data_IF_629856753998
#
_entry.id   IF_629856753998
#
_cell.length_a   1.000
_cell.length_b   1.000
_cell.length_c   1.000
_cell.angle_alpha   90.00
_cell.angle_beta   90.00
_cell.angle_gamma   90.00
#
_symmetry.space_group_name_H-M   'P 1'
#
loop_
_entity.id
_entity.type
_entity.pdbx_description
1 polymer ?
#
# COMPACT_ATOMS: atom_id res chain seq x y z
N UNK A 1 -0.61 14.73 -4.05
CA UNK A 1 -0.42 13.68 -2.58
C UNK A 1 0.04 15.46 -1.68
N UNK A 2 0.69 16.43 -1.92
CA UNK A 2 1.33 17.56 -0.81
C UNK A 2 0.01 17.75 -0.44
N UNK A 3 -1.44 18.33 -1.06
CA UNK A 3 -2.28 18.63 -0.40
C UNK A 3 -3.28 17.78 0.31
N UNK A 4 -3.19 16.59 -0.13
CA UNK A 4 -4.15 15.80 1.16
C UNK A 4 -3.00 15.49 2.78
N UNK A 5 -1.82 15.47 2.70
CA UNK A 5 -1.14 15.10 3.85
C UNK A 5 -1.19 16.34 4.57
N UNK A 6 -1.34 17.76 3.86
CA UNK A 6 -0.74 18.86 4.29
C UNK A 6 -1.07 18.76 6.10
N UNK A 7 -2.59 18.55 6.59
CA UNK A 7 -2.89 18.76 8.13
C UNK A 7 -3.19 17.47 8.73
N UNK A 8 -2.94 16.48 7.66
CA UNK A 8 -2.91 14.67 8.15
C UNK A 8 -1.73 14.60 9.67
N UNK A 9 -2.60 14.00 10.59
CA UNK A 9 -1.66 13.50 11.98
C UNK A 9 -0.99 12.13 11.28
N UNK A 10 0.40 12.46 11.59
CA UNK A 10 1.29 12.08 11.11
C UNK A 10 1.46 10.56 11.57
N UNK A 11 0.92 10.24 13.05
CA UNK A 11 0.96 9.12 13.00
C UNK A 11 -0.12 7.97 12.81
N UNK A 12 -0.79 8.43 11.92
CA UNK A 12 -1.80 7.58 11.23
C UNK A 12 -1.60 7.23 8.97
N UNK A 13 -0.35 7.55 8.70
CA UNK A 13 0.15 7.09 7.64
C UNK A 13 1.61 7.06 7.94
N UNK A 14 2.09 6.31 6.55
CA UNK A 14 3.34 5.76 6.27
C UNK A 14 3.47 6.67 4.75
N UNK A 15 4.52 7.11 4.02
CA UNK A 15 4.46 7.14 2.37
C UNK A 15 5.49 6.60 1.79
N UNK A 16 5.12 5.78 0.65
CA UNK A 16 6.44 4.88 -0.02
C UNK A 16 6.52 5.83 -1.44
N UNK A 17 7.25 6.14 -1.99
CA UNK A 17 7.28 6.70 -2.86
C UNK A 17 8.24 6.27 -4.57
N UNK A 18 7.91 5.53 -4.92
CA UNK A 18 8.41 5.36 -6.27
C UNK A 18 8.85 6.84 -7.57
N UNK A 19 10.11 6.52 -7.74
CA UNK A 19 10.36 7.65 -8.79
C UNK A 19 10.21 7.01 -10.27
N UNK A 20 9.86 7.58 -11.51
CA UNK A 20 9.92 6.86 -12.67
C UNK A 20 11.27 7.17 -13.46
N UNK A 21 12.21 7.52 -12.83
CA UNK A 21 13.65 7.37 -13.46
C UNK A 21 14.70 6.81 -12.16
N UNK A 22 15.86 6.86 -12.60
CA UNK A 22 16.61 6.17 -11.52
C UNK A 22 17.14 7.46 -11.02
N UNK A 23 17.56 7.78 -9.55
CA UNK A 23 17.64 9.12 -9.23
C UNK A 23 19.25 8.37 -7.80
N UNK A 24 20.26 9.28 -8.29
CA UNK A 24 21.69 8.89 -7.39
C UNK A 24 21.26 9.92 -5.99
N UNK A 25 20.45 11.01 -6.46
CA UNK A 25 20.19 11.36 -4.46
C UNK A 25 19.10 10.26 -4.04
N UNK A 26 19.27 9.83 -2.77
CA UNK A 26 18.41 9.42 -1.71
C UNK A 26 17.76 10.75 -1.21
N UNK A 27 17.05 11.25 -2.03
CA UNK A 27 16.13 13.12 -1.74
C UNK A 27 15.64 12.49 -1.08
N UNK A 28 15.71 13.64 -0.25
CA UNK A 28 14.54 13.85 0.75
C UNK A 28 13.19 14.13 0.25
N UNK A 29 12.18 12.99 0.52
CA UNK A 29 10.96 13.59 0.36
C UNK A 29 10.66 14.95 1.29
N UNK A 30 10.90 16.21 0.56
CA UNK A 30 11.06 17.66 1.56
C UNK A 30 9.08 17.68 1.29
N UNK A 31 9.08 17.88 2.71
CA UNK A 31 7.44 18.18 2.97
C UNK A 31 6.33 16.76 3.01
N UNK A 32 6.75 16.01 3.09
CA UNK A 32 6.41 14.56 2.91
C UNK A 32 6.92 13.91 4.23
N UNK A 33 5.94 13.40 5.14
CA UNK A 33 6.67 12.99 6.54
C UNK A 33 6.39 11.34 6.56
N UNK A 34 6.93 10.86 7.60
CA UNK A 34 7.47 9.18 7.32
C UNK A 34 7.56 8.69 5.55
N UNK A 35 7.73 8.97 4.92
CA UNK A 35 8.24 8.66 3.75
C UNK A 35 9.79 7.89 3.69
N UNK A 36 9.48 6.61 2.22
CA UNK A 36 10.69 6.32 2.14
C UNK A 36 10.53 6.09 0.76
N UNK A 37 11.69 5.40 0.41
CA UNK A 37 11.76 5.67 -1.30
C UNK A 37 11.58 4.10 -1.41
N UNK A 38 10.46 3.82 -2.71
CA UNK A 38 10.62 2.19 -3.12
C UNK A 38 11.95 2.07 -4.02
N UNK A 39 12.60 1.09 -4.19
CA UNK A 39 13.75 0.59 -4.79
C UNK A 39 13.06 0.60 -6.23
N UNK A 40 14.08 1.58 -7.40
CA UNK A 40 13.88 1.57 -8.73
C UNK A 40 13.33 0.52 -9.51
N UNK A 41 12.10 0.61 -10.19
CA UNK A 41 11.32 -0.16 -10.83
C UNK A 41 10.84 0.21 -12.07
N UNK A 42 10.98 -0.73 -13.75
CA UNK A 42 10.42 0.34 -14.31
C UNK A 42 9.05 0.16 -14.75
N UNK A 43 8.40 1.39 -14.83
CA UNK A 43 7.24 1.88 -14.58
C UNK A 43 6.30 2.14 -16.01
N UNK A 44 6.83 1.77 -17.15
CA UNK A 44 6.84 1.67 -18.45
C UNK A 44 4.96 1.35 -18.46
N UNK A 45 4.77 1.89 -19.64
CA UNK A 45 3.29 1.21 -19.61
C UNK A 45 3.17 -0.34 -20.21
N UNK A 46 2.21 -0.68 -19.53
CA UNK A 46 2.25 -1.88 -18.92
C UNK A 46 2.66 -2.48 -18.24
N UNK A 47 3.72 -2.26 -17.07
CA UNK A 47 4.64 -2.30 -15.97
C UNK A 47 4.06 -2.37 -14.59
N UNK A 48 3.05 -1.69 -14.60
CA UNK A 48 2.55 -0.76 -13.36
C UNK A 48 2.14 -2.02 -12.13
N UNK A 49 1.91 -3.11 -12.48
CA UNK A 49 1.58 -3.96 -11.32
C UNK A 49 3.23 -4.58 -10.65
N UNK A 50 4.71 -4.16 -11.27
CA UNK A 50 5.56 -4.21 -10.84
C UNK A 50 6.05 -3.22 -9.72
N UNK A 51 6.06 -1.97 -9.70
CA UNK A 51 6.02 -0.85 -9.20
C UNK A 51 5.08 -0.65 -8.20
N UNK A 52 3.44 -1.25 -8.07
CA UNK A 52 3.10 -1.66 -7.05
C UNK A 52 3.58 -2.56 -6.21
N UNK A 53 3.71 -4.20 -6.89
CA UNK A 53 4.30 -5.30 -6.00
C UNK A 53 5.58 -4.31 -5.38
N UNK A 54 7.04 -3.84 -5.80
CA UNK A 54 7.80 -3.33 -5.30
C UNK A 54 7.66 -2.23 -4.19
N UNK A 55 6.40 -1.03 -4.31
CA UNK A 55 5.95 -0.37 -3.39
C UNK A 55 5.14 -1.00 -2.37
N UNK A 56 4.28 -1.99 -2.51
CA UNK A 56 3.81 -3.24 -1.60
C UNK A 56 5.14 -3.75 -0.59
N UNK A 57 6.05 -4.56 -1.02
CA UNK A 57 7.56 -5.09 -0.22
C UNK A 57 7.83 -4.14 0.68
N UNK A 58 8.34 -2.62 0.17
CA UNK A 58 8.64 -2.03 0.93
C UNK A 58 7.77 -1.40 1.99
N UNK A 59 6.54 -1.27 1.93
CA UNK A 59 5.32 -0.91 2.68
C UNK A 59 5.55 -1.68 3.75
N UNK A 60 5.94 -3.23 3.70
CA UNK A 60 5.05 -4.46 4.63
C UNK A 60 6.76 -4.84 5.39
N UNK A 61 7.77 -4.04 5.56
CA UNK A 61 8.67 -3.85 6.10
C UNK A 61 8.24 -3.42 7.42
N UNK A 62 7.36 -2.54 7.43
CA UNK A 62 6.70 -1.97 8.74
C UNK A 62 5.47 -2.80 8.82
N UNK A 63 5.38 -3.11 10.25
CA UNK A 63 4.64 -4.12 10.47
C UNK A 63 2.99 -3.40 11.02
N UNK A 64 3.29 -1.75 11.50
CA UNK A 64 2.38 -1.67 11.66
C UNK A 64 1.11 -0.65 10.52
N UNK A 65 1.58 -0.64 9.42
CA UNK A 65 0.91 -0.79 8.02
C UNK A 65 0.02 -2.12 7.70
N UNK A 66 -1.47 -1.51 7.83
CA UNK A 66 -2.66 -2.24 7.68
C UNK A 66 -3.43 -2.31 6.70
N UNK A 67 -3.29 -0.94 6.31
CA UNK A 67 -4.02 -0.48 5.11
C UNK A 67 -3.45 0.24 3.73
N UNK A 68 -3.29 -0.15 2.10
CA UNK A 68 -2.53 0.44 0.95
C UNK A 68 -3.44 1.25 0.49
N UNK A 69 -2.87 2.43 -0.02
CA UNK A 69 -3.57 3.14 -0.91
C UNK A 69 -2.58 3.45 -2.20
N UNK A 70 -2.98 3.07 -3.18
CA UNK A 70 -1.59 3.30 -4.45
C UNK A 70 -2.23 5.17 -5.09
N UNK A 71 -1.44 5.86 -4.99
CA UNK A 71 -1.99 6.99 -5.86
C UNK A 71 -0.62 7.44 -6.42
N UNK A 72 -0.89 8.06 -7.99
CA UNK A 72 0.15 8.76 -8.86
C UNK A 72 0.22 10.29 -8.41
N UNK A 73 1.22 11.43 -8.91
CA UNK A 73 1.42 12.50 -8.96
C UNK A 73 0.32 13.45 -9.33
N UNK A 74 -0.54 13.08 -10.32
CA UNK A 74 -2.17 13.07 -10.85
C UNK A 74 -3.13 12.95 -10.08
N UNK A 75 -2.61 12.25 -8.94
CA UNK A 75 -4.22 12.06 -8.10
C UNK A 75 -5.01 13.14 -7.36
N UNK A 76 -5.95 13.69 -7.81
CA UNK A 76 -6.32 14.67 -6.92
C UNK A 76 -7.38 14.29 -6.18
N UNK A 77 -7.13 15.04 -4.09
CA UNK A 77 -8.04 14.38 -3.27
C UNK A 77 -9.54 14.89 -3.24
N UNK A 78 -10.51 14.38 -3.41
CA UNK A 78 -12.14 14.50 -3.20
C UNK A 78 -12.47 14.52 -1.73
N UNK A 79 -11.76 14.41 -1.41
CA UNK A 79 -11.83 14.29 0.59
C UNK A 79 -11.01 14.34 1.12
N UNK A 80 -11.21 14.59 2.56
CA UNK A 80 -9.99 15.19 3.67
C UNK A 80 -9.39 13.75 3.88
N UNK A 81 -8.18 13.99 4.57
CA UNK A 81 -7.51 12.65 5.15
C UNK A 81 -8.07 12.05 6.37
N UNK A 82 -8.59 12.88 7.09
CA UNK A 82 -9.72 12.29 8.27
C UNK A 82 -10.58 11.14 7.46
N UNK A 83 -11.27 12.31 6.73
CA UNK A 83 -12.48 11.49 6.19
C UNK A 83 -12.14 9.88 5.19
N UNK A 84 -10.75 9.89 4.53
CA UNK A 84 -10.17 8.82 4.13
C UNK A 84 -9.78 7.66 5.12
N UNK A 85 -9.30 8.07 5.83
CA UNK A 85 -8.61 7.23 7.08
C UNK A 85 -10.13 6.70 7.95
N UNK A 86 -11.04 7.34 7.69
CA UNK A 86 -12.06 6.60 8.97
C UNK A 86 -12.62 5.59 8.25
N UNK A 87 -12.78 6.07 6.93
CA UNK A 87 -13.96 5.07 6.12
C UNK A 87 -13.14 3.86 5.80
N UNK A 88 -11.26 3.71 5.61
CA UNK A 88 -10.83 2.68 5.53
C UNK A 88 -9.98 2.07 6.26
N UNK A 89 -9.37 2.50 6.95
CA UNK A 89 -8.52 2.40 8.36
C UNK A 89 -9.31 2.50 9.27
N UNK A 90 -10.23 2.95 9.65
CA UNK A 90 -10.86 3.02 10.98
C UNK A 90 -12.58 2.07 10.82
N UNK A 91 -13.40 2.30 9.72
CA UNK A 91 -14.44 1.31 9.17
C UNK A 91 -14.06 0.13 8.81
N UNK A 92 -13.34 0.25 8.07
CA UNK A 92 -13.26 -1.39 7.38
C UNK A 92 -11.62 -1.86 7.15
N UNK A 93 -10.55 -2.43 8.41
CA UNK A 93 -9.91 -2.83 8.53
C UNK A 93 -9.43 -4.34 7.76
N UNK A 94 -10.56 -4.60 7.62
CA UNK A 94 -10.75 -5.91 7.08
C UNK A 94 -11.00 -6.30 5.41
N UNK A 95 -10.91 -4.90 4.69
CA UNK A 95 -10.77 -5.09 3.70
C UNK A 95 -9.79 -4.94 2.18
N UNK A 96 -8.62 -4.89 2.56
CA UNK A 96 -7.19 -4.57 1.90
C UNK A 96 -6.77 -6.16 2.31
N UNK A 97 -6.64 -6.63 1.02
CA UNK A 97 -6.54 -8.16 1.22
C UNK A 97 -5.04 -8.42 0.36
N UNK A 98 -4.15 -8.29 1.22
CA UNK A 98 -2.85 -8.56 0.07
C UNK A 98 -2.11 -10.36 0.27
N UNK A 99 -2.80 -11.43 -0.84
CA UNK A 99 -2.73 -12.39 -0.54
C UNK A 99 -1.22 -12.88 -1.02
N UNK A 100 -0.14 -12.68 -0.36
CA UNK A 100 0.95 -13.24 -0.53
C UNK A 100 0.96 -14.70 -0.81
N UNK A 101 0.84 -15.99 -2.30
CA UNK A 101 1.64 -16.91 -2.07
C UNK A 101 2.65 -17.20 -1.29
N UNK A 102 2.83 -17.58 -0.19
CA UNK A 102 4.40 -17.66 0.29
C UNK A 102 4.54 -18.86 -0.54
N UNK A 103 5.87 -18.73 -1.04
CA UNK A 103 6.58 -19.59 -1.73
C UNK A 103 6.36 -20.79 -0.98
N UNK A 104 6.10 -22.00 -1.58
CA UNK A 104 5.35 -23.69 -0.92
C UNK A 104 7.10 -23.66 -0.69
N UNK A 105 7.31 -23.55 0.69
CA UNK A 105 8.46 -23.84 1.54
C UNK A 105 8.21 -25.96 1.38
N UNK A 106 9.00 -26.59 0.37
CA UNK A 106 8.81 -27.83 0.57
C UNK A 106 8.76 -28.76 1.80
N UNK A 107 8.11 -28.24 2.84
CA UNK A 107 8.15 -28.88 4.24
C UNK A 107 6.73 -28.69 4.57
N UNK A 108 6.67 -30.10 4.73
CA UNK A 108 4.91 -30.68 5.45
C UNK A 108 5.06 -30.22 6.95
N UNK A 109 4.67 -28.76 7.34
CA UNK A 109 4.27 -28.57 8.54
C UNK A 109 2.77 -28.76 8.58
N UNK A 110 2.26 -29.19 9.41
CA UNK A 110 1.08 -29.65 9.78
C UNK A 110 0.24 -28.27 10.94
N UNK A 111 -0.52 -27.11 9.96
CA UNK A 111 -0.92 -26.24 10.54
C UNK A 111 -0.67 -24.84 10.15
N UNK A 112 -2.02 -23.99 10.01
CA UNK A 112 -1.80 -22.73 9.35
C UNK A 112 -1.38 -22.58 7.61
N UNK A 113 -2.34 -23.38 6.87
CA UNK A 113 -1.98 -23.02 5.35
C UNK A 113 -3.04 -21.85 5.57
N UNK A 114 -2.51 -20.35 5.65
CA UNK A 114 -4.08 -19.67 5.74
C UNK A 114 -4.50 -19.57 4.40
N UNK A 115 -6.30 -19.56 4.71
CA UNK A 115 -6.78 -19.72 3.30
C UNK A 115 -7.08 -18.41 2.88
N UNK A 116 -6.75 -18.01 1.77
CA UNK A 116 -6.00 -16.50 1.49
C UNK A 116 -7.29 -16.22 0.34
N UNK A 117 -8.41 -16.99 0.20
CA UNK A 117 -9.22 -16.59 -0.56
C UNK A 117 -10.07 -15.23 0.00
N UNK A 118 -10.14 -14.43 -1.23
CA UNK A 118 -10.19 -13.00 -1.08
C UNK A 118 -12.27 -13.42 -0.78
N UNK A 119 -12.60 -13.11 0.44
CA UNK A 119 -13.93 -12.87 1.01
C UNK A 119 -14.52 -11.84 0.85
N UNK A 120 -15.61 -11.30 0.54
CA UNK A 120 -15.83 -9.81 0.29
C UNK A 120 -17.61 -10.16 0.73
N UNK A 121 -18.09 -9.86 2.34
CA UNK A 121 -19.33 -9.91 2.31
C UNK A 121 -20.06 -8.78 0.97
N UNK A 122 -20.01 -8.22 0.26
CA UNK A 122 -20.69 -7.51 -0.69
C UNK A 122 -21.15 -8.55 -2.18
N UNK A 123 -20.08 -9.31 -2.35
CA UNK A 123 -20.34 -10.52 -3.00
C UNK A 123 -20.80 -11.33 -2.64
N UNK A 124 -20.21 -12.21 -1.36
CA UNK A 124 -21.40 -13.39 -0.60
C UNK A 124 -22.93 -13.15 -0.30
N UNK A 125 -22.98 -11.66 -0.73
CA UNK A 125 -24.67 -11.89 -0.54
C UNK A 125 -25.97 -11.80 -1.86
N UNK A 126 -25.11 -12.60 -3.00
CA UNK A 126 -25.53 -13.35 -4.02
C UNK A 126 -25.51 -14.62 -4.46
N UNK A 127 -26.51 -15.22 -3.30
CA UNK A 127 -26.90 -16.86 -4.00
C UNK A 127 -28.44 -16.37 -2.95
#
# INVERSE_FOLDING_TARGET
LGRLLRNADRALFNVYVHRSAPSSSTGSFHGLPNSAAVPFTRSEWCALFGVQTAALVEALKDPGNQQFVFVSHNTVPLKSFEHVYQSLAAASPETSKFCFASARSNHSLHGAGGDCRFQDSNRDRGT
#
